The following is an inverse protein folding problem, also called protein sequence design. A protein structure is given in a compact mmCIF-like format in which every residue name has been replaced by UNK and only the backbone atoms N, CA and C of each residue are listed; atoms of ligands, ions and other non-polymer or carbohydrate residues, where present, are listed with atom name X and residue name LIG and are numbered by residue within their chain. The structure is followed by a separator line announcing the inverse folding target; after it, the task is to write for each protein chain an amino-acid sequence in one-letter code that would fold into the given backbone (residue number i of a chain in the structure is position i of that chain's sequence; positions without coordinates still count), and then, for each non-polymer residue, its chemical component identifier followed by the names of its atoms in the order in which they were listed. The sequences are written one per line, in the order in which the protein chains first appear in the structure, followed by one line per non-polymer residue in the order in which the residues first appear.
data_IF_200549132052
#
_entry.id   IF_200549132052
#
_cell.length_a   1.000
_cell.length_b   1.000
_cell.length_c   1.000
_cell.angle_alpha   90.00
_cell.angle_beta   90.00
_cell.angle_gamma   90.00
#
_symmetry.space_group_name_H-M   'P 1'
#
loop_
_entity.id
_entity.type
_entity.pdbx_description
1 polymer ?
#
# COMPACT_ATOMS: atom_id res chain seq x y z
N UNK A 1 -5.91 23.95 -13.06
CA UNK A 1 -4.66 22.58 -12.92
C UNK A 1 -4.38 21.83 -13.34
N UNK A 2 -3.65 21.18 -13.69
CA UNK A 2 -3.34 20.49 -14.50
C UNK A 2 -3.42 19.29 -14.07
N UNK A 3 -4.12 17.96 -15.08
CA UNK A 3 -4.31 16.52 -14.70
C UNK A 3 -3.56 15.83 -15.20
N UNK A 4 -2.53 14.97 -15.26
CA UNK A 4 -1.71 14.17 -15.58
C UNK A 4 -1.62 12.91 -15.56
N UNK A 5 -1.85 11.60 -16.32
CA UNK A 5 -2.31 10.36 -16.39
C UNK A 5 -0.54 10.06 -16.06
N UNK A 6 -0.28 8.87 -15.00
CA UNK A 6 1.35 8.36 -15.27
C UNK A 6 1.19 7.22 -16.19
N UNK A 7 1.76 6.70 -17.05
CA UNK A 7 2.12 5.65 -17.89
C UNK A 7 3.33 4.81 -17.59
N UNK A 8 3.34 3.45 -17.03
CA UNK A 8 4.83 2.74 -16.82
C UNK A 8 4.74 2.05 -18.14
N UNK A 9 6.16 2.12 -18.86
CA UNK A 9 6.61 1.70 -20.10
C UNK A 9 7.64 0.36 -19.30
N UNK A 10 6.79 -0.81 -19.76
CA UNK A 10 7.79 -2.07 -19.25
C UNK A 10 8.65 -2.29 -20.02
N UNK A 11 9.20 -1.76 -20.76
CA UNK A 11 10.58 -1.85 -21.61
C UNK A 11 11.70 -1.09 -20.86
N UNK A 12 11.13 -0.45 -19.66
CA UNK A 12 12.43 0.23 -19.10
C UNK A 12 12.72 -0.11 -17.69
N UNK A 13 13.87 -0.62 -17.13
CA UNK A 13 13.89 -1.04 -15.95
C UNK A 13 14.11 -0.72 -14.79
N UNK A 14 14.54 0.91 -15.19
CA UNK A 14 14.48 1.74 -14.27
C UNK A 14 13.14 2.27 -14.06
N UNK A 15 11.48 2.03 -14.13
CA UNK A 15 10.47 2.66 -14.11
C UNK A 15 9.79 1.40 -13.51
N UNK A 16 8.76 2.01 -12.52
CA UNK A 16 7.67 1.01 -11.94
C UNK A 16 7.49 1.64 -10.45
N UNK A 17 7.17 0.81 -9.50
CA UNK A 17 7.17 1.38 -8.00
C UNK A 17 8.58 0.72 -6.96
N UNK A 18 9.39 1.43 -6.56
CA UNK A 18 10.63 1.04 -6.32
C UNK A 18 10.28 0.54 -4.45
N UNK A 19 9.20 0.83 -4.17
CA UNK A 19 9.18 0.76 -2.08
C UNK A 19 7.74 1.38 -2.09
N UNK A 20 7.49 0.27 -0.29
CA UNK A 20 5.98 0.73 -0.06
C UNK A 20 6.64 1.54 0.98
N UNK A 21 6.40 2.64 1.10
CA UNK A 21 6.27 3.76 2.67
C UNK A 21 4.56 3.32 3.50
N UNK A 22 5.25 3.20 4.96
CA UNK A 22 4.44 3.46 5.35
C UNK A 22 3.93 4.83 6.03
N UNK A 23 2.84 5.76 5.98
CA UNK A 23 2.84 7.28 6.89
C UNK A 23 2.03 7.33 7.18
N UNK A 24 1.69 8.64 7.73
CA UNK A 24 0.82 9.35 8.66
C UNK A 24 -0.69 9.49 7.53
N UNK A 25 -0.21 10.45 6.47
CA UNK A 25 -0.90 10.53 5.83
C UNK A 25 -0.59 9.84 4.04
N UNK A 26 -1.74 9.09 3.91
CA UNK A 26 -1.34 8.53 3.01
C UNK A 26 -1.77 8.98 1.67
N UNK A 27 -1.27 9.58 0.95
CA UNK A 27 -1.33 10.39 -0.42
C UNK A 27 -2.99 9.82 -1.46
N UNK A 28 -2.91 8.50 -1.18
CA UNK A 28 -3.88 8.06 -1.56
C UNK A 28 -5.55 8.25 -0.87
N UNK A 29 -5.30 8.65 0.38
CA UNK A 29 -6.24 9.05 1.19
C UNK A 29 -6.87 7.82 1.49
N UNK A 30 -6.43 6.63 1.37
CA UNK A 30 -7.06 5.58 2.32
C UNK A 30 -5.95 4.84 3.55
N UNK A 31 -6.87 4.56 4.50
CA UNK A 31 -5.65 3.90 5.26
C UNK A 31 -6.20 2.24 5.31
N UNK A 32 -5.02 2.04 6.21
CA UNK A 32 -4.73 0.36 6.24
C UNK A 32 -5.02 -0.28 8.05
N UNK A 33 -5.48 -1.59 7.57
CA UNK A 33 -5.74 -2.02 9.21
C UNK A 33 -5.02 -3.20 9.51
N UNK A 34 -4.72 -3.18 10.56
CA UNK A 34 -3.78 -4.14 11.41
C UNK A 34 -4.55 -5.50 11.60
N UNK A 35 -4.09 -6.61 10.52
CA UNK A 35 -4.92 -7.98 10.79
C UNK A 35 -4.87 -8.55 12.28
N UNK A 36 -5.77 -9.09 13.43
CA UNK A 36 -5.21 -9.50 14.28
C UNK A 36 -6.11 -10.67 14.26
N UNK A 37 -5.53 -12.18 14.73
CA UNK A 37 -5.47 -13.63 14.86
C UNK A 37 -7.20 -13.78 15.04
N UNK A 38 -7.36 -14.60 13.86
CA UNK A 38 -9.10 -14.52 14.62
C UNK A 38 -8.82 -16.02 16.07
N UNK A 39 -9.70 -15.28 16.70
CA UNK A 39 -9.74 -16.41 17.98
C UNK A 39 -10.04 -17.54 17.72
N UNK A 40 -9.11 -18.53 18.04
CA UNK A 40 -9.14 -19.30 18.17
C UNK A 40 -9.55 -19.76 19.74
N UNK A 41 -11.31 -20.01 20.38
CA UNK A 41 -11.71 -20.01 21.33
C UNK A 41 -11.13 -20.80 22.77
N UNK A 42 -9.48 -21.05 22.84
CA UNK A 42 -8.98 -21.22 23.87
C UNK A 42 -7.54 -20.33 24.07
N UNK A 43 -7.38 -19.52 23.53
CA UNK A 43 -6.01 -18.50 23.74
C UNK A 43 -6.22 -17.65 24.58
N UNK A 44 -6.33 -17.50 25.29
CA UNK A 44 -6.37 -16.21 26.46
C UNK A 44 -5.41 -14.38 26.02
N UNK A 45 -4.88 -14.97 24.66
CA UNK A 45 -3.91 -13.77 23.90
C UNK A 45 -4.18 -13.43 22.98
N UNK A 46 -4.83 -12.53 22.61
CA UNK A 46 -4.63 -11.62 21.67
C UNK A 46 -3.39 -11.88 20.25
N UNK A 47 -3.15 -12.21 20.01
CA UNK A 47 -1.78 -12.26 18.89
C UNK A 47 -1.81 -11.19 17.93
N UNK A 48 -1.60 -9.86 17.23
CA UNK A 48 -1.36 -9.55 16.68
C UNK A 48 -0.78 -10.28 15.32
N UNK A 49 -1.40 -10.30 14.42
CA UNK A 49 -0.39 -11.13 13.06
C UNK A 49 0.55 -10.61 13.12
N UNK A 50 0.61 -8.98 13.34
CA UNK A 50 1.58 -7.80 12.55
C UNK A 50 1.46 -7.86 11.04
N UNK A 51 0.22 -7.84 10.34
CA UNK A 51 0.28 -7.86 9.08
C UNK A 51 -0.49 -6.29 9.17
N UNK A 52 -0.06 -5.67 8.06
CA UNK A 52 -0.81 -4.46 7.73
C UNK A 52 -2.01 -4.78 6.22
N UNK A 53 -2.81 -4.54 5.69
CA UNK A 53 -3.83 -4.69 4.65
C UNK A 53 -3.98 -3.23 4.42
N UNK A 54 -3.84 -3.16 2.91
CA UNK A 54 -4.28 -2.12 2.81
C UNK A 54 -4.01 -1.39 0.73
N UNK A 55 -4.93 -0.61 0.49
CA UNK A 55 -4.50 0.28 -1.20
C UNK A 55 -2.84 0.52 -1.48
N UNK A 56 -2.44 0.12 -2.11
CA UNK A 56 -1.17 0.73 -2.52
C UNK A 56 -1.82 1.82 -3.77
N UNK A 57 -2.40 1.53 -4.87
CA UNK A 57 -2.92 2.48 -5.76
C UNK A 57 -3.98 1.92 -6.00
N UNK A 58 -5.00 3.29 -6.00
CA UNK A 58 -6.13 3.51 -6.67
C UNK A 58 -6.66 4.15 -7.85
N UNK A 59 -7.67 3.13 -8.87
CA UNK A 59 -7.29 3.89 -10.00
C UNK A 59 -8.30 5.45 -10.13
N UNK A 60 -7.87 5.83 -10.92
CA UNK A 60 -8.29 7.12 -11.09
C UNK A 60 -8.52 8.45 -10.43
N UNK A 61 -7.79 7.93 -9.47
CA UNK A 61 -7.92 8.77 -8.33
C UNK A 61 -7.12 10.13 -8.12
N UNK A 62 -7.29 11.07 -8.07
CA UNK A 62 -6.50 12.11 -8.47
C UNK A 62 -5.48 12.22 -6.99
N UNK A 63 -3.95 12.23 -7.11
CA UNK A 63 -2.86 12.70 -6.37
C UNK A 63 -2.37 14.09 -6.42
N UNK A 64 -2.80 14.70 -5.24
CA UNK A 64 -1.88 16.09 -5.39
C UNK A 64 -0.48 16.21 -5.16
N UNK A 65 -0.25 17.23 -6.36
CA UNK A 65 1.47 17.27 -6.07
C UNK A 65 1.72 18.64 -6.49
N UNK A 66 3.03 19.00 -5.53
CA UNK A 66 3.30 20.27 -6.22
C UNK A 66 4.87 19.96 -6.05
N UNK A 67 5.35 20.52 -7.53
CA UNK A 67 6.88 20.02 -7.50
C UNK A 67 7.38 21.91 -8.39
N UNK A 68 8.31 21.80 -9.06
CA UNK A 68 8.86 23.16 -9.49
C UNK A 68 8.24 23.54 -10.79
N UNK A 69 6.98 23.07 -10.94
CA UNK A 69 6.53 23.54 -11.88
C UNK A 69 5.15 24.30 -11.42
N UNK A 70 4.85 24.25 -10.25
CA UNK A 70 3.61 24.57 -9.51
C UNK A 70 2.87 22.86 -9.03
N UNK A 71 1.42 23.68 -8.88
CA UNK A 71 0.36 22.53 -8.25
C UNK A 71 -0.37 21.63 -9.58
N UNK A 72 0.37 20.41 -9.14
CA UNK A 72 -1.00 19.15 -10.30
C UNK A 72 -1.38 18.10 -9.96
N UNK A 73 -2.19 17.55 -10.92
CA UNK A 73 -2.66 16.45 -10.04
C UNK A 73 -2.04 15.20 -11.27
N UNK A 74 -1.42 14.01 -10.53
CA UNK A 74 -1.65 12.57 -10.94
C UNK A 74 -2.80 11.54 -10.75
N UNK A 75 -3.06 10.78 -11.69
CA UNK A 75 -3.93 9.40 -11.47
C UNK A 75 -3.07 8.39 -12.68
N UNK A 76 -3.55 7.48 -11.93
CA UNK A 76 -2.63 6.04 -12.66
C UNK A 76 -4.43 5.14 -13.08
N UNK A 77 -4.34 4.54 -14.42
CA UNK A 77 -5.24 4.29 -14.91
C UNK A 77 -5.39 2.85 -14.20
N UNK A 78 -6.39 1.39 -14.54
CA UNK A 78 -6.65 0.41 -13.79
C UNK A 78 -5.43 -0.49 -14.82
N UNK A 79 -5.10 0.14 -16.18
CA UNK A 79 -3.87 -1.05 -16.65
C UNK A 79 -2.78 -0.76 -16.37
N UNK A 80 -2.39 0.52 -15.57
CA UNK A 80 -1.30 1.14 -15.46
C UNK A 80 -0.82 0.66 -13.98
N UNK A 81 -2.01 0.55 -13.40
CA UNK A 81 -1.96 -0.08 -12.03
C UNK A 81 -1.93 -1.53 -11.97
N UNK A 82 -2.30 -2.29 -12.59
CA UNK A 82 -1.84 -3.53 -13.07
C UNK A 82 -0.45 -4.09 -13.29
N UNK A 83 -0.13 -3.37 -14.17
CA UNK A 83 1.57 -3.13 -14.90
C UNK A 83 2.51 -2.77 -13.30
N UNK A 84 1.82 -2.14 -12.92
CA UNK A 84 2.63 -1.55 -11.88
C UNK A 84 3.03 -2.64 -10.44
N UNK A 85 1.94 -3.34 -10.11
CA UNK A 85 1.97 -4.32 -9.62
C UNK A 85 2.40 -5.89 -9.83
N UNK A 86 2.52 -5.76 -10.97
CA UNK A 86 3.41 -6.82 -11.89
C UNK A 86 5.11 -6.70 -11.14
N UNK A 87 5.30 -5.77 -11.90
CA UNK A 87 6.38 -4.63 -12.32
C UNK A 87 7.14 -4.60 -10.89
N UNK A 88 6.65 -4.59 -9.89
CA UNK A 88 6.86 -4.68 -8.34
C UNK A 88 7.29 -6.06 -7.82
N UNK A 89 6.54 -7.14 -8.46
CA UNK A 89 6.86 -8.11 -7.63
C UNK A 89 8.10 -8.96 -8.79
N UNK A 90 7.94 -8.90 -9.77
CA UNK A 90 8.85 -9.09 -10.81
C UNK A 90 10.15 -8.84 -10.59
N UNK A 91 10.43 -7.73 -10.29
CA UNK A 91 11.93 -7.11 -9.84
C UNK A 91 12.13 -7.27 -8.58
N UNK A 92 11.53 -7.82 -7.49
CA UNK A 92 11.64 -7.92 -6.48
C UNK A 92 11.72 -7.34 -5.18
N UNK A 93 10.97 -6.35 -5.05
CA UNK A 93 10.85 -5.20 -4.51
C UNK A 93 10.08 -5.53 -3.16
N UNK A 94 9.97 -6.97 -3.19
CA UNK A 94 8.88 -6.81 -1.78
C UNK A 94 9.08 -6.28 -0.30
N UNK A 95 10.04 -6.55 -0.57
CA UNK A 95 10.98 -6.16 1.11
C UNK A 95 11.82 -4.78 1.07
N UNK A 96 11.32 -3.71 -0.03
CA UNK A 96 11.86 -2.45 -0.12
C UNK A 96 10.75 -2.09 0.77
N UNK A 97 10.68 -1.48 1.96
CA UNK A 97 10.09 -0.63 2.65
C UNK A 97 11.02 0.95 3.32
N UNK A 98 9.55 2.07 3.40
CA UNK A 98 10.34 2.70 3.82
C UNK A 98 9.64 3.76 4.85
N UNK A 99 9.82 4.13 5.57
CA UNK A 99 9.36 5.31 6.52
C UNK A 99 9.32 6.72 6.02
N UNK A 100 7.82 7.11 6.13
CA UNK A 100 7.64 8.15 5.92
C UNK A 100 8.35 9.33 4.52
N UNK A 101 9.02 7.91 3.46
CA UNK A 101 9.84 8.14 2.04
C UNK A 101 11.34 8.49 2.75
N UNK A 102 11.10 8.72 3.51
CA UNK A 102 12.90 9.01 4.30
C UNK A 102 14.11 7.94 4.41
N UNK A 103 12.94 7.18 5.26
CA UNK A 103 13.92 6.21 6.47
C UNK A 103 13.23 4.73 5.76
N UNK A 104 14.64 4.28 5.24
CA UNK A 104 14.75 2.39 5.06
C UNK A 104 14.37 1.62 6.20
N UNK A 105 13.31 0.73 6.02
CA UNK A 105 12.94 0.34 7.17
C UNK A 105 13.08 -1.15 6.67
N UNK A 106 14.12 -2.29 7.54
CA UNK A 106 14.05 -4.00 7.57
C UNK A 106 12.91 -4.63 8.07
N UNK A 107 12.73 -5.83 7.54
CA UNK A 107 11.92 -6.62 7.87
C UNK A 107 10.13 -6.36 7.80
N UNK A 108 10.43 -5.83 6.43
CA UNK A 108 8.83 -4.81 5.96
C UNK A 108 8.65 -6.15 4.92
N UNK A 109 7.97 -6.93 4.43
CA UNK A 109 7.61 -7.48 3.14
C UNK A 109 6.23 -7.67 2.80
N UNK A 110 5.72 -7.52 1.75
CA UNK A 110 4.94 -7.67 1.09
C UNK A 110 4.56 -8.89 0.51
N UNK A 111 3.57 -9.37 1.36
CA UNK A 111 3.32 -11.04 1.58
C UNK A 111 1.96 -11.92 0.72
N UNK A 112 0.88 -10.72 0.37
CA UNK A 112 0.19 -10.82 -0.53
C UNK A 112 -0.01 -9.34 -1.36
N UNK A 113 -0.15 -9.63 -2.46
CA UNK A 113 -0.69 -8.40 -3.70
C UNK A 113 -1.29 -8.86 -4.69
N UNK A 114 -2.77 -7.65 -4.68
CA UNK A 114 -3.71 -8.57 -5.59
C UNK A 114 -4.25 -7.02 -6.32
N UNK A 115 -5.29 -7.17 -7.32
CA UNK A 115 -6.41 -6.15 -7.73
C UNK A 115 -7.73 -6.33 -7.59
N UNK A 116 -8.22 -5.88 -7.29
CA UNK A 116 -9.77 -6.06 -6.80
C UNK A 116 -10.10 -5.82 -8.26
N UNK A 117 -11.51 -7.14 -8.28
CA UNK A 117 -12.07 -7.69 -9.00
C UNK A 117 -13.48 -7.63 -8.71
N UNK A 118 -13.85 -8.04 -7.52
CA UNK A 118 -15.13 -7.39 -7.15
C UNK A 118 -15.09 -6.71 -6.08
N UNK A 119 -15.89 -5.70 -5.68
CA UNK A 119 -16.07 -4.54 -4.59
C UNK A 119 -16.56 -5.20 -3.32
N UNK A 120 -17.63 -6.02 -4.02
CA UNK A 120 -18.43 -7.00 -2.48
C UNK A 120 -17.84 -7.92 -2.19
N UNK A 121 -16.77 -8.70 -2.79
CA UNK A 121 -16.40 -10.05 -2.56
C UNK A 121 -14.88 -10.29 -2.51
N UNK A 122 -14.19 -8.94 -2.80
CA UNK A 122 -12.49 -8.93 -2.24
C UNK A 122 -12.77 -8.54 -0.97
N UNK A 123 -11.36 -9.41 -0.23
CA UNK A 123 -10.81 -9.57 0.81
C UNK A 123 -10.93 -8.73 1.71
N UNK A 124 -10.52 -6.84 0.95
CA UNK A 124 -10.38 -6.09 1.33
C UNK A 124 -12.12 -5.58 2.23
N UNK A 125 -12.70 -6.04 1.13
CA UNK A 125 -14.41 -5.46 1.80
C UNK A 125 -14.73 -6.50 3.38
N UNK A 126 -13.92 -7.33 3.59
CA UNK A 126 -14.32 -8.50 4.81
C UNK A 126 -13.33 -7.91 6.18
N UNK A 127 -12.84 -6.68 5.97
CA UNK A 127 -11.86 -6.22 6.71
C UNK A 127 -11.91 -4.29 6.77
N UNK A 128 -13.62 -4.09 5.85
CA UNK A 128 -14.18 -2.51 5.84
C UNK A 128 -13.24 -1.75 5.62
N UNK A 129 -12.19 -2.48 4.48
CA UNK A 129 -12.08 -1.18 3.56
C UNK A 129 -12.83 -1.35 1.91
N UNK A 130 -13.18 0.20 2.02
CA UNK A 130 -14.06 0.40 0.82
C UNK A 130 -13.15 1.08 -0.49
N UNK A 131 -12.85 0.09 -1.35
CA UNK A 131 -12.17 0.05 -2.70
C UNK A 131 -12.65 0.02 -3.40
N UNK A 132 -12.34 0.44 -4.61
CA UNK A 132 -13.23 0.35 -6.11
C UNK A 132 -12.48 -0.60 -6.67
N UNK A 133 -13.22 -1.28 -7.57
CA UNK A 133 -12.56 -2.11 -8.41
C UNK A 133 -11.18 -1.87 -9.03
N UNK A 134 -10.07 -2.55 -9.60
CA UNK A 134 -9.00 -1.91 -9.85
C UNK A 134 -7.84 -1.45 -8.86
N UNK A 135 -8.13 -1.85 -7.93
CA UNK A 135 -7.53 -1.14 -6.77
C UNK A 135 -6.46 -2.22 -6.63
N UNK A 136 -5.00 -1.76 -6.59
CA UNK A 136 -3.94 -2.57 -6.13
C UNK A 136 -4.05 -2.55 -4.61
N UNK A 137 -3.89 -3.80 -4.45
CA UNK A 137 -4.15 -4.29 -2.83
C UNK A 137 -3.03 -4.88 -2.30
N UNK A 138 -2.37 -4.50 -0.92
CA UNK A 138 -1.22 -5.31 -0.35
C UNK A 138 -1.37 -5.72 0.95
N UNK A 139 -0.91 -6.46 1.35
CA UNK A 139 -0.48 -7.26 2.86
C UNK A 139 0.79 -6.94 3.00
N UNK A 140 1.14 -6.03 4.09
CA UNK A 140 2.39 -6.58 4.69
C UNK A 140 2.80 -6.95 6.20
N UNK A 141 3.70 -8.32 5.92
CA UNK A 141 4.13 -8.66 7.06
C UNK A 141 5.01 -7.33 7.91
N UNK A 142 5.25 -7.23 9.52
CA UNK A 142 5.86 -6.07 10.01
C UNK A 142 6.67 -7.13 10.69
N UNK A 143 7.74 -7.91 10.54
CA UNK A 143 8.85 -8.61 11.35
C UNK A 143 9.89 -7.42 12.03
N UNK A 144 9.65 -6.66 12.35
CA UNK A 144 10.06 -5.40 13.08
C UNK A 144 9.22 -4.98 14.01
N UNK A 145 9.88 -5.16 15.53
CA UNK A 145 8.91 -5.00 16.70
C UNK A 145 9.09 -3.51 17.03
N UNK A 146 10.06 -2.75 16.88
CA UNK A 146 10.78 -1.40 16.98
C UNK A 146 9.38 -0.47 16.20
N UNK A 147 9.01 -1.15 14.84
CA UNK A 147 8.30 -0.24 14.00
C UNK A 147 6.69 -0.61 14.57
N UNK A 148 6.67 -1.80 14.33
CA UNK A 148 5.43 -1.86 15.23
C UNK A 148 5.12 -1.55 16.27
N UNK A 149 5.84 -1.49 17.22
CA UNK A 149 5.15 -0.90 19.09
C UNK A 149 5.46 0.61 18.62
N UNK A 150 6.42 1.24 17.46
CA UNK A 150 6.28 2.71 17.73
C UNK A 150 5.33 3.41 16.91
N UNK A 151 5.14 2.98 16.08
CA UNK A 151 4.33 2.86 14.63
C UNK A 151 3.30 2.69 14.43
N UNK A 152 2.98 1.71 14.33
CA UNK A 152 1.53 1.28 14.06
C UNK A 152 0.47 0.88 14.94
N UNK A 153 0.97 0.12 16.35
CA UNK A 153 0.77 0.05 17.34
C UNK A 153 -0.15 1.64 18.13
N UNK A 154 0.49 2.59 17.73
CA UNK A 154 0.84 4.20 18.39
C UNK A 154 -0.58 4.81 17.23
N UNK A 155 -0.64 3.91 15.98
CA UNK A 155 -1.37 4.62 14.89
C UNK A 155 -0.91 6.30 14.73
N UNK A 156 0.67 6.44 14.69
CA UNK A 156 1.90 7.47 13.83
C UNK A 156 1.66 7.13 12.17
N UNK A 157 1.22 5.64 11.92
CA UNK A 157 1.37 5.26 10.18
C UNK A 157 -0.34 5.11 10.33
N UNK A 158 -0.96 5.93 9.32
CA UNK A 158 -2.06 4.90 8.88
C UNK A 158 -2.26 4.08 7.66
N UNK A 159 -1.51 4.43 6.61
CA UNK A 159 -1.48 3.83 5.14
C UNK A 159 -0.40 3.77 4.53
N UNK A 160 -0.37 3.23 3.77
CA UNK A 160 0.80 2.74 2.68
C UNK A 160 1.07 4.01 1.85
N UNK A 161 2.26 4.15 1.30
CA UNK A 161 2.42 5.61 0.14
C UNK A 161 3.69 4.90 -0.63
N UNK A 162 3.25 5.15 -2.21
CA UNK A 162 4.59 4.83 -3.15
C UNK A 162 5.07 5.86 -3.80
#
# INVERSE_FOLDING_TARGET
MKIIELILDEEQDDIGVDAISIVESPAIESDFVALKNQEIKLAEVDKEKKILMGALLIPNKPIYRNGGEGEYYIFFSKDTIVKASQMFLQNGKQSNSTLEHNQALNGLTLVESWIVESKEQDKSAMYGLDVPVGTWMGSVKVNNDDVWNEYVKTNKVKGFSI
#
